data_IF_805308506279
#
_entry.id   IF_805308506279
#
_cell.length_a   1.000
_cell.length_b   1.000
_cell.length_c   1.000
_cell.angle_alpha   90.00
_cell.angle_beta   90.00
_cell.angle_gamma   90.00
#
_symmetry.space_group_name_H-M   'P 1'
#
loop_
_entity.id
_entity.type
_entity.pdbx_description
1 polymer ?
#
# COMPACT_ATOMS: atom_id res chain seq x y z
N UNK A 1 10.34 -4.53 -5.48
CA UNK A 1 9.18 -5.07 -5.16
C UNK A 1 8.15 -3.33 -4.12
N UNK A 2 7.46 -3.12 -4.96
CA UNK A 2 6.53 -1.69 -3.92
C UNK A 2 5.79 -2.19 -3.24
N UNK A 3 5.20 -1.13 -1.98
CA UNK A 3 4.34 -1.78 -0.87
C UNK A 3 3.36 -1.74 -1.55
N UNK A 4 3.10 -0.83 -3.31
CA UNK A 4 1.44 -1.24 -3.95
C UNK A 4 1.62 -2.54 -4.96
N UNK A 5 2.89 -3.11 -4.59
CA UNK A 5 2.39 -4.50 -5.45
C UNK A 5 2.17 -5.49 -4.47
N UNK A 6 2.98 -5.38 -3.07
CA UNK A 6 2.44 -6.24 -1.69
C UNK A 6 1.10 -6.22 -1.60
N UNK A 7 0.68 -4.56 -1.63
CA UNK A 7 -1.08 -4.66 -1.72
C UNK A 7 -1.92 -5.44 -2.42
N UNK A 8 -1.32 -5.10 -3.68
CA UNK A 8 -1.84 -5.74 -5.26
C UNK A 8 -1.63 -7.84 -4.85
N UNK A 9 -0.56 -7.97 -4.55
CA UNK A 9 -0.60 -9.89 -4.26
C UNK A 9 -1.70 -9.92 -2.85
N UNK A 10 -1.53 -9.46 -1.53
CA UNK A 10 -2.10 -9.76 -0.90
C UNK A 10 -3.87 -9.72 -0.96
N UNK A 11 -4.11 -8.74 -1.80
CA UNK A 11 -5.66 -8.39 -2.33
C UNK A 11 -5.77 -9.52 -3.08
N UNK A 12 -4.84 -10.38 -4.01
CA UNK A 12 -5.06 -11.34 -4.86
C UNK A 12 -5.68 -12.43 -4.41
N UNK A 13 -4.77 -13.01 -3.05
CA UNK A 13 -4.68 -13.87 -2.28
C UNK A 13 -6.04 -14.00 -1.56
N UNK A 14 -5.98 -12.98 -0.86
CA UNK A 14 -7.80 -12.69 -0.67
C UNK A 14 -8.78 -13.12 -0.78
N UNK A 15 -8.66 -12.93 -2.61
CA UNK A 15 -9.95 -13.54 -3.24
C UNK A 15 -9.77 -14.34 -3.84
N UNK A 16 -8.59 -15.36 -3.99
CA UNK A 16 -8.24 -16.76 -4.62
C UNK A 16 -7.91 -18.00 -3.42
N UNK A 17 -7.83 -17.63 -2.40
CA UNK A 17 -7.42 -19.01 -1.53
C UNK A 17 -8.50 -18.37 -0.25
N UNK A 18 -8.58 -19.99 -0.06
CA UNK A 18 -9.66 -20.40 1.17
C UNK A 18 -9.26 -19.82 2.69
N UNK A 19 -9.46 -18.80 3.12
CA UNK A 19 -9.09 -18.26 4.47
C UNK A 19 -9.76 -18.52 5.27
N UNK A 20 -9.69 -19.23 6.65
CA UNK A 20 -10.51 -19.24 8.09
C UNK A 20 -10.85 -17.90 8.24
N UNK A 21 -12.34 -17.52 8.70
CA UNK A 21 -12.50 -16.02 9.50
C UNK A 21 -11.71 -15.40 10.17
N UNK A 22 -10.53 -16.37 10.86
CA UNK A 22 -9.48 -15.39 12.00
C UNK A 22 -8.22 -15.15 10.89
N UNK A 23 -7.93 -16.33 9.69
CA UNK A 23 -7.01 -15.45 9.08
C UNK A 23 -7.31 -14.51 7.84
N UNK A 24 -8.43 -14.86 7.76
CA UNK A 24 -8.94 -13.38 6.42
C UNK A 24 -8.97 -12.05 7.35
N UNK A 25 -9.35 -11.68 8.81
CA UNK A 25 -8.90 -11.14 9.61
C UNK A 25 -8.06 -10.70 9.97
N UNK A 26 -7.08 -11.26 10.44
CA UNK A 26 -5.33 -11.02 10.26
C UNK A 26 -4.68 -10.42 8.90
N UNK A 27 -5.66 -10.95 7.41
CA UNK A 27 -5.01 -10.75 6.42
C UNK A 27 -5.50 -9.01 5.62
N UNK A 28 -6.96 -9.14 6.49
CA UNK A 28 -7.12 -7.47 5.89
C UNK A 28 -6.70 -6.43 6.93
N UNK A 29 -6.15 -6.95 7.97
CA UNK A 29 -5.16 -5.92 8.95
C UNK A 29 -4.04 -6.06 8.85
N UNK A 30 -3.70 -6.71 7.67
CA UNK A 30 -2.50 -6.33 7.17
C UNK A 30 -2.38 -6.08 5.90
N UNK A 31 -3.56 -6.12 4.90
CA UNK A 31 -3.68 -5.28 4.04
C UNK A 31 -4.03 -3.66 4.54
N UNK A 32 -4.79 -3.60 5.47
CA UNK A 32 -4.92 -1.96 6.03
C UNK A 32 -3.63 -1.35 6.54
N UNK A 33 -2.60 -2.22 6.60
CA UNK A 33 -1.60 -1.67 7.47
C UNK A 33 -0.70 -0.99 6.23
N UNK A 34 -0.74 -2.37 4.84
CA UNK A 34 0.23 -2.02 3.66
C UNK A 34 -0.64 -0.45 2.97
N UNK A 35 -1.92 -0.62 2.94
CA UNK A 35 -2.48 0.44 2.21
C UNK A 35 -2.42 1.42 2.78
N UNK A 36 -1.95 1.76 4.34
CA UNK A 36 -1.91 3.03 4.53
C UNK A 36 -0.39 3.71 4.38
N UNK A 37 0.72 2.40 4.59
CA UNK A 37 1.85 2.92 4.20
C UNK A 37 2.14 3.23 2.72
N UNK A 38 1.77 2.35 1.82
CA UNK A 38 1.43 2.59 0.29
C UNK A 38 0.79 4.49 0.25
N UNK A 39 -0.16 4.47 0.87
CA UNK A 39 -0.54 5.90 1.18
C UNK A 39 0.00 7.26 1.25
N UNK A 40 0.91 7.02 2.23
CA UNK A 40 1.49 7.73 2.80
C UNK A 40 2.88 7.90 2.23
N UNK A 41 3.25 6.72 1.61
CA UNK A 41 4.33 7.16 0.72
C UNK A 41 4.10 7.74 -0.84
N UNK A 42 2.63 7.85 -1.58
CA UNK A 42 2.34 8.53 -2.38
C UNK A 42 1.74 9.68 -1.80
N UNK A 43 1.83 9.94 -0.66
CA UNK A 43 1.60 11.29 0.09
C UNK A 43 3.12 12.24 0.07
N UNK A 44 4.04 11.68 0.60
CA UNK A 44 4.81 12.21 0.36
C UNK A 44 5.79 12.46 -0.51
N UNK A 45 6.20 11.51 -1.75
CA UNK A 45 6.46 11.56 -3.00
C UNK A 45 5.30 12.48 -4.24
N UNK A 46 4.09 12.93 -3.48
CA UNK A 46 3.48 14.43 -4.21
C UNK A 46 4.07 15.37 -3.75
N UNK A 47 4.04 15.45 -2.32
CA UNK A 47 4.36 16.46 -1.69
C UNK A 47 6.31 16.98 -2.24
N UNK A 48 7.51 16.35 -2.33
CA UNK A 48 8.21 16.15 -3.06
C UNK A 48 8.68 16.63 -3.83
N UNK A 49 7.55 16.40 -5.19
CA UNK A 49 7.28 16.66 -6.39
C UNK A 49 7.03 18.17 -6.48
N UNK A 50 6.01 18.56 -5.76
CA UNK A 50 5.36 19.87 -5.64
C UNK A 50 6.96 20.89 -4.71
N UNK A 51 7.73 20.13 -4.25
CA UNK A 51 9.09 21.06 -3.81
C UNK A 51 9.98 21.36 -4.57
N UNK A 52 9.80 20.59 -5.46
CA UNK A 52 10.85 20.54 -6.75
C UNK A 52 11.17 21.66 -7.52
N UNK A 53 9.70 22.09 -7.69
CA UNK A 53 10.16 23.47 -8.74
C UNK A 53 10.71 25.12 -8.71
N UNK A 54 11.20 24.65 -7.30
CA UNK A 54 11.80 26.13 -6.63
C UNK A 54 12.98 26.13 -6.84
N UNK A 55 13.66 25.18 -7.33
CA UNK A 55 15.30 25.57 -7.96
C UNK A 55 15.36 25.48 -8.92
N UNK A 56 14.63 25.47 -9.86
CA UNK A 56 15.16 25.58 -11.86
C UNK A 56 15.06 26.85 -12.21
N UNK A 57 15.89 27.97 -11.41
CA UNK A 57 16.33 29.26 -11.94
C UNK A 57 17.83 29.23 -12.59
#
# INVERSE_FOLDING_TARGET
>A
MTTLDQVNELRAELRSCFFTKTERAMAEAELATLVAQAQAEDEQFARDIALYPADLE
#
